data_IF_301978951645
#
_entry.id   IF_301978951645
#
_cell.length_a   1.000
_cell.length_b   1.000
_cell.length_c   1.000
_cell.angle_alpha   90.00
_cell.angle_beta   90.00
_cell.angle_gamma   90.00
#
_symmetry.space_group_name_H-M   'P 1'
#
loop_
_entity.id
_entity.type
_entity.pdbx_description
1 polymer ?
#
# COMPACT_ATOMS: atom_id res chain seq x y z
N UNK A 1 -11.73 2.82 -2.08
CA UNK A 1 -10.27 2.66 -1.70
C UNK A 1 -9.46 3.51 -1.28
N UNK A 2 -8.81 3.44 0.01
CA UNK A 2 -8.23 4.38 0.38
C UNK A 2 -6.96 3.94 0.43
N UNK A 3 -5.54 4.75 -0.55
CA UNK A 3 -4.61 4.48 -0.55
C UNK A 3 -3.13 5.44 0.08
N UNK A 4 -2.64 4.71 1.19
CA UNK A 4 -1.79 5.30 2.23
C UNK A 4 -0.32 4.91 1.90
N UNK A 5 0.49 5.55 1.44
CA UNK A 5 1.59 5.40 1.54
C UNK A 5 2.69 6.19 2.52
N UNK A 6 3.70 5.24 3.10
CA UNK A 6 4.61 5.22 4.17
C UNK A 6 4.15 4.44 4.76
N UNK A 7 4.67 5.19 6.25
CA UNK A 7 4.69 4.60 7.52
C UNK A 7 3.41 5.78 8.53
N UNK A 8 2.30 5.53 8.49
CA UNK A 8 1.33 6.48 9.25
C UNK A 8 1.44 6.43 10.76
N UNK A 9 1.19 7.25 11.59
CA UNK A 9 0.82 7.39 13.25
C UNK A 9 -0.43 5.79 12.89
N UNK A 10 -0.78 5.89 14.36
CA UNK A 10 -2.02 4.91 14.45
C UNK A 10 -3.25 6.01 14.45
N UNK A 11 -3.15 7.23 14.47
CA UNK A 11 -4.14 7.73 14.57
C UNK A 11 -4.25 8.00 12.62
N UNK A 12 -3.65 8.15 12.10
CA UNK A 12 -4.26 8.54 10.38
C UNK A 12 -4.34 7.00 9.99
N UNK A 13 -4.27 5.98 10.44
CA UNK A 13 -4.88 4.68 9.97
C UNK A 13 -5.71 4.33 10.69
N UNK A 14 -6.29 4.72 11.90
CA UNK A 14 -7.76 4.78 12.36
C UNK A 14 -8.90 5.47 11.41
N UNK A 15 -8.03 7.22 10.99
CA UNK A 15 -9.15 7.66 10.45
C UNK A 15 -9.02 7.30 9.10
N UNK A 16 -8.48 6.34 8.36
CA UNK A 16 -8.45 5.80 6.82
C UNK A 16 -9.23 4.65 7.30
N UNK A 17 -9.20 4.04 7.85
CA UNK A 17 -9.99 2.64 7.85
C UNK A 17 -11.51 3.20 8.59
N UNK A 18 -12.04 4.35 9.44
CA UNK A 18 -13.03 4.70 9.66
C UNK A 18 -13.89 5.23 8.63
N UNK A 19 -13.58 5.98 7.86
CA UNK A 19 -13.91 6.60 6.16
C UNK A 19 -13.67 5.91 5.03
N UNK A 20 -13.13 4.95 4.86
CA UNK A 20 -13.19 4.16 4.03
C UNK A 20 -13.45 2.94 3.72
N UNK A 21 -14.15 2.31 3.27
CA UNK A 21 -14.64 0.43 3.03
C UNK A 21 -13.32 -0.74 3.03
N UNK A 22 -12.52 -0.03 1.95
CA UNK A 22 -11.30 -0.72 1.88
C UNK A 22 -9.74 -0.03 2.16
N UNK A 23 -8.96 0.08 2.71
CA UNK A 23 -7.62 0.61 3.03
C UNK A 23 -6.61 -0.06 2.88
N UNK A 24 -5.46 0.17 1.70
CA UNK A 24 -4.25 -0.31 1.39
C UNK A 24 -2.93 0.46 1.71
N UNK A 25 -2.35 0.04 2.41
CA UNK A 25 -1.04 0.49 2.88
C UNK A 25 -0.01 -0.08 2.64
N UNK A 26 0.52 1.13 1.83
CA UNK A 26 2.32 0.37 1.19
C UNK A 26 3.38 1.25 2.04
N UNK A 27 4.29 0.19 3.05
CA UNK A 27 5.10 1.00 3.87
C UNK A 27 6.15 0.16 2.82
N UNK A 28 7.10 1.33 2.94
CA UNK A 28 8.55 1.43 2.09
C UNK A 28 9.61 1.89 3.09
N UNK A 29 10.97 2.03 2.49
CA UNK A 29 12.49 1.99 2.85
C UNK A 29 12.37 0.96 4.29
N UNK A 30 12.62 0.32 3.54
CA UNK A 30 12.81 -1.43 4.08
C UNK A 30 13.23 -1.26 5.70
N UNK A 31 14.09 -0.79 6.15
CA UNK A 31 14.67 -0.65 7.78
C UNK A 31 13.53 -0.05 8.65
N UNK A 32 13.61 1.19 8.80
CA UNK A 32 12.40 1.97 8.79
C UNK A 32 11.13 1.43 9.03
N UNK A 33 10.58 0.53 7.65
CA UNK A 33 9.33 -0.07 7.31
C UNK A 33 9.07 -1.03 8.68
N UNK A 34 10.44 -1.70 8.54
CA UNK A 34 10.49 -3.49 9.43
C UNK A 34 10.03 -2.73 10.71
N UNK A 35 10.57 -1.62 11.58
CA UNK A 35 10.50 -0.74 12.64
C UNK A 35 9.16 -0.82 12.71
N UNK A 36 8.73 0.36 12.03
CA UNK A 36 7.37 0.53 12.01
C UNK A 36 5.93 -0.71 12.50
N UNK A 37 6.83 -1.76 11.61
CA UNK A 37 5.60 -2.93 11.61
C UNK A 37 5.91 -3.43 12.94
N UNK A 38 7.13 -3.51 13.18
CA UNK A 38 7.07 -4.64 14.95
C UNK A 38 6.40 -3.65 16.09
N UNK A 39 6.18 -1.98 15.40
CA UNK A 39 5.21 -1.29 16.45
C UNK A 39 4.10 -1.14 16.33
N UNK A 40 3.68 -1.36 15.42
CA UNK A 40 2.22 -1.37 15.17
C UNK A 40 0.97 -2.19 14.65
N UNK A 41 2.17 -3.93 14.27
CA UNK A 41 1.38 -4.81 14.06
C UNK A 41 0.14 -5.17 14.49
N UNK A 42 0.14 -5.22 15.90
CA UNK A 42 -1.03 -5.65 16.50
C UNK A 42 -1.66 -4.51 16.33
N UNK A 43 -2.15 -3.31 16.57
CA UNK A 43 -2.98 -2.38 16.01
C UNK A 43 -3.40 -2.28 14.63
N UNK A 44 -2.59 -2.64 14.02
CA UNK A 44 -2.82 -2.68 12.24
C UNK A 44 -4.04 -4.03 12.09
N UNK A 45 -3.50 -5.10 13.06
CA UNK A 45 -4.70 -6.56 13.23
C UNK A 45 -6.14 -6.10 13.58
N UNK A 46 -6.78 -4.96 14.19
CA UNK A 46 -7.75 -4.80 14.52
C UNK A 46 -8.73 -4.23 13.52
N UNK A 47 -8.31 -3.73 12.60
CA UNK A 47 -9.14 -3.51 10.88
C UNK A 47 -8.79 -4.25 10.21
N UNK A 48 -10.29 -5.12 10.55
CA UNK A 48 -10.28 -5.82 8.66
C UNK A 48 -10.72 -5.48 7.70
N UNK A 49 -10.38 -4.46 7.29
CA UNK A 49 -10.67 -3.49 5.62
C UNK A 49 -9.20 -2.73 5.39
N UNK A 50 -8.22 -3.35 6.62
CA UNK A 50 -6.43 -2.92 6.31
C UNK A 50 -6.19 -4.17 5.82
N UNK A 51 -5.60 -3.40 4.44
CA UNK A 51 -4.10 -4.30 4.00
C UNK A 51 -2.58 -3.47 3.48
N UNK A 52 -1.70 -3.96 4.36
CA UNK A 52 -0.26 -3.69 4.82
C UNK A 52 0.69 -4.61 3.78
N UNK A 53 0.75 -3.51 3.17
CA UNK A 53 1.73 -3.69 1.59
C UNK A 53 3.23 -3.84 2.25
N UNK A 54 4.61 -4.27 1.60
CA UNK A 54 5.70 -3.67 2.08
C UNK A 54 6.20 -3.78 0.28
N UNK A 55 6.78 -2.36 0.11
CA UNK A 55 7.62 -2.08 -1.47
C UNK A 55 8.90 -1.80 -0.99
N UNK A 56 9.71 -2.59 -1.60
CA UNK A 56 10.97 -2.66 -1.99
C UNK A 56 11.54 -0.96 -2.48
N UNK A 57 13.29 -0.78 -2.34
CA UNK A 57 13.15 0.49 -2.99
C UNK A 57 12.96 0.31 -4.77
N UNK A 58 13.39 -0.70 -5.40
CA UNK A 58 13.48 -0.87 -6.65
C UNK A 58 11.77 -0.65 -7.06
N UNK A 59 10.82 -1.35 -6.29
CA UNK A 59 9.40 -1.30 -6.38
C UNK A 59 9.10 0.22 -6.57
N UNK A 60 9.46 0.42 -5.29
CA UNK A 60 8.68 1.75 -5.28
C UNK A 60 9.59 3.01 -6.48
N UNK A 61 10.35 2.55 -6.72
CA UNK A 61 10.95 3.43 -8.03
C UNK A 61 10.21 3.44 -9.04
N UNK A 62 9.46 1.99 -9.22
CA UNK A 62 8.80 1.58 -10.48
C UNK A 62 7.51 2.32 -10.20
N UNK A 63 6.94 2.17 -9.55
CA UNK A 63 5.55 2.62 -9.16
C UNK A 63 5.66 4.48 -9.54
N UNK A 64 6.59 5.19 -8.39
CA UNK A 64 7.03 6.26 -8.88
C UNK A 64 6.91 7.01 -10.46
N UNK A 65 7.81 6.19 -10.85
CA UNK A 65 7.81 6.55 -12.41
C UNK A 65 6.84 6.09 -13.00
N UNK A 66 6.06 5.23 -12.68
CA UNK A 66 4.97 4.93 -13.44
C UNK A 66 3.53 6.21 -13.03
N UNK A 67 3.47 6.30 -12.41
CA UNK A 67 2.93 7.36 -11.61
C UNK A 67 3.29 8.98 -12.57
N UNK A 68 4.23 9.36 -12.54
CA UNK A 68 4.87 10.39 -12.76
C UNK A 68 4.83 10.16 -14.40
N UNK A 69 4.31 9.46 -14.91
CA UNK A 69 4.38 9.70 -16.85
C UNK A 69 2.91 9.49 -17.23
N UNK A 70 1.60 9.50 -16.29
CA UNK A 70 0.36 9.17 -16.48
C UNK A 70 -0.26 10.27 -15.82
N UNK A 71 -0.83 10.52 -16.22
CA UNK A 71 -1.95 11.96 -15.88
C UNK A 71 -3.56 11.02 -15.52
N UNK A 72 -4.10 9.91 -16.34
CA UNK A 72 -4.98 9.01 -15.74
C UNK A 72 -4.72 7.38 -15.49
N UNK A 73 -4.46 7.25 -14.35
CA UNK A 73 -4.04 6.13 -13.74
C UNK A 73 -5.19 5.21 -12.92
N UNK A 74 -5.14 3.93 -13.60
CA UNK A 74 -6.00 2.90 -12.66
C UNK A 74 -5.38 1.71 -11.99
N UNK A 75 -5.65 1.75 -10.58
CA UNK A 75 -4.70 0.36 -10.11
C UNK A 75 -6.00 -0.46 -9.45
N UNK A 76 -5.74 -1.56 -10.00
CA UNK A 76 -6.11 -2.52 -8.73
C UNK A 76 -5.25 -3.80 -8.07
N UNK A 77 -5.36 -4.07 -6.77
CA UNK A 77 -4.66 -4.90 -6.39
C UNK A 77 -5.47 -5.87 -6.27
N UNK A 78 -4.91 -7.19 -6.54
CA UNK A 78 -5.44 -8.08 -6.76
C UNK A 78 -4.45 -9.67 -6.56
N UNK A 79 -4.77 -10.91 -6.10
CA UNK A 79 -3.27 -11.58 -6.14
C UNK A 79 -2.38 -11.38 -5.45
N UNK A 80 -2.28 -10.76 -4.76
CA UNK A 80 -0.48 -10.27 -4.27
C UNK A 80 -0.11 -9.44 -5.04
N UNK A 81 -0.69 -8.51 -5.86
CA UNK A 81 0.25 -7.54 -7.04
C UNK A 81 -0.51 -6.46 -6.74
N UNK A 82 -0.11 -5.46 -7.13
CA UNK A 82 -0.75 -3.94 -7.68
C UNK A 82 -0.53 -4.23 -9.53
N UNK A 83 -1.98 -4.09 -9.88
CA UNK A 83 -1.56 -4.00 -11.11
C UNK A 83 -1.97 -2.40 -12.05
N UNK A 84 -1.18 -1.75 -12.58
CA UNK A 84 -1.06 -0.48 -13.33
C UNK A 84 -1.45 -0.35 -14.40
N UNK A 85 -2.34 0.88 -14.88
CA UNK A 85 -2.59 0.87 -15.94
C UNK A 85 -3.09 2.66 -16.53
N UNK A 86 -2.46 2.93 -17.78
CA UNK A 86 -3.03 3.66 -18.38
C UNK A 86 -3.43 4.02 -19.63
N UNK A 87 -3.45 4.56 -20.62
CA UNK A 87 -4.19 4.27 -21.86
C UNK A 87 -3.22 3.91 -22.83
N UNK A 88 -1.96 3.51 -22.54
CA UNK A 88 -0.64 2.98 -23.22
C UNK A 88 -0.30 1.74 -22.72
N UNK A 89 0.04 1.93 -21.61
CA UNK A 89 1.26 1.01 -20.63
C UNK A 89 0.32 0.21 -19.49
N UNK A 90 0.39 -0.87 -19.56
CA UNK A 90 0.45 -1.50 -18.27
C UNK A 90 1.78 -2.29 -17.34
N UNK A 91 1.64 -2.40 -15.52
CA UNK A 91 2.80 -2.08 -14.83
C UNK A 91 2.25 -3.14 -13.68
N UNK A 92 2.57 -4.80 -13.21
CA UNK A 92 2.11 -5.27 -12.87
C UNK A 92 3.45 -5.46 -11.42
N UNK A 93 3.39 -4.93 -10.27
CA UNK A 93 4.48 -5.13 -9.16
C UNK A 93 3.26 -6.03 -8.14
N UNK A 94 4.49 -7.25 -8.09
CA UNK A 94 4.34 -8.04 -6.98
C UNK A 94 5.01 -7.55 -5.89
N UNK A 95 3.55 -7.64 -4.72
CA UNK A 95 3.68 -7.39 -3.34
C UNK A 95 4.07 -8.12 -2.01
N UNK A 96 4.66 -7.62 -1.09
CA UNK A 96 4.49 -8.42 0.22
C UNK A 96 3.91 -7.94 0.90
N UNK A 97 2.85 -9.23 1.40
CA UNK A 97 1.83 -9.08 2.04
C UNK A 97 2.05 -8.84 3.50
N UNK A 98 1.98 -8.19 4.34
CA UNK A 98 2.34 -8.05 6.03
C UNK A 98 0.69 -8.40 6.38
N UNK A 99 -0.28 -7.76 6.13
CA UNK A 99 -1.47 -8.02 6.33
C UNK A 99 -2.38 -7.77 5.30
N UNK A 100 -3.50 -8.76 5.20
CA UNK A 100 -4.33 -8.80 4.13
C UNK A 100 -5.86 -8.59 5.16
N UNK A 101 -6.75 -8.32 3.76
CA UNK A 101 -8.41 -7.81 4.58
C UNK A 101 -8.56 -9.22 5.30
N UNK A 102 -9.57 -9.53 6.48
CA UNK A 102 -10.28 -10.00 6.69
C UNK A 102 -11.54 -10.76 6.57
#
# INVERSE_FOLDING_TARGET
LWIELGLPDERRIKKACTQASDVALFAYNTRAAQIWWQQHQSKCAQFANLSVWYLDDGQLAQLSEFADRTMTLQATIQDGAIWLSDARNNLEIQLTAWQQPS
#
